data_IF_422482780763
#
_entry.id   IF_422482780763
#
_cell.length_a   1.000
_cell.length_b   1.000
_cell.length_c   1.000
_cell.angle_alpha   90.00
_cell.angle_beta   90.00
_cell.angle_gamma   90.00
#
_symmetry.space_group_name_H-M   'P 1'
#
loop_
_entity.id
_entity.type
_entity.pdbx_description
1 polymer ?
#
# COMPACT_ATOMS: atom_id res chain seq x y z
N UNK A 1 -13.95 5.73 -1.69
CA UNK A 1 -12.99 4.80 -1.49
C UNK A 1 -11.61 5.17 -1.80
N UNK A 2 -10.12 5.08 -1.41
CA UNK A 2 -9.01 5.41 -1.62
C UNK A 2 -8.46 4.49 -2.51
N UNK A 3 -8.07 4.66 -3.47
CA UNK A 3 -7.45 3.67 -4.36
C UNK A 3 -6.56 4.74 -4.70
N UNK A 4 -5.15 3.53 -5.79
CA UNK A 4 -4.32 4.03 -6.63
C UNK A 4 -4.03 2.50 -7.35
N UNK A 5 -3.89 3.12 -8.52
CA UNK A 5 -3.75 2.17 -9.73
C UNK A 5 -2.36 2.45 -10.33
N UNK A 6 -1.62 1.33 -10.46
CA UNK A 6 0.15 1.35 -11.03
C UNK A 6 -0.21 0.45 -12.04
N UNK A 7 0.25 1.23 -12.94
CA UNK A 7 0.34 0.47 -14.73
C UNK A 7 2.01 -0.10 -14.95
N UNK A 8 2.24 -0.32 -15.93
CA UNK A 8 3.40 -1.12 -16.61
C UNK A 8 4.19 -2.44 -15.49
N UNK A 9 3.41 -3.12 -14.71
CA UNK A 9 3.48 -4.05 -13.97
C UNK A 9 3.73 -5.40 -14.25
N UNK A 10 4.36 -5.79 -13.23
CA UNK A 10 4.39 -7.42 -13.55
C UNK A 10 3.39 -8.29 -12.85
N UNK A 11 3.71 -9.45 -12.60
CA UNK A 11 2.69 -10.26 -11.28
C UNK A 11 3.04 -9.97 -9.80
N UNK A 12 1.88 -10.50 -8.96
CA UNK A 12 1.71 -9.92 -7.41
C UNK A 12 3.12 -10.85 -6.96
N UNK A 13 3.55 -12.34 -7.38
CA UNK A 13 4.69 -13.18 -7.01
C UNK A 13 5.25 -12.47 -6.58
N UNK A 14 6.43 -11.66 -7.93
CA UNK A 14 7.12 -11.35 -7.38
C UNK A 14 7.10 -9.54 -6.44
N UNK A 15 6.40 -8.72 -5.95
CA UNK A 15 5.90 -8.37 -5.34
C UNK A 15 5.79 -9.23 -4.03
N UNK A 16 5.18 -10.48 -3.70
CA UNK A 16 5.38 -11.28 -2.67
C UNK A 16 6.44 -11.52 -2.39
N UNK A 17 7.82 -12.23 -3.09
CA UNK A 17 8.93 -12.20 -2.95
C UNK A 17 9.82 -11.26 -2.51
N UNK A 18 9.83 -9.88 -2.97
CA UNK A 18 10.08 -9.06 -2.68
C UNK A 18 9.92 -8.09 -1.28
N UNK A 19 8.60 -8.46 -0.44
CA UNK A 19 8.06 -7.63 0.26
C UNK A 19 8.43 -8.45 1.67
N UNK A 20 9.04 -7.29 2.54
CA UNK A 20 9.19 -7.14 3.81
C UNK A 20 8.35 -6.22 4.73
N UNK A 21 8.53 -6.58 6.01
CA UNK A 21 7.38 -5.70 6.67
C UNK A 21 7.76 -4.65 6.92
N UNK A 22 7.12 -3.47 6.43
CA UNK A 22 7.53 -2.07 6.40
C UNK A 22 6.52 -1.73 8.28
N UNK A 23 7.75 -0.62 8.44
CA UNK A 23 7.92 0.27 9.61
C UNK A 23 7.77 1.50 9.30
N UNK A 24 6.84 2.29 9.70
CA UNK A 24 7.53 3.75 9.91
C UNK A 24 6.99 5.00 10.89
N UNK A 25 7.30 5.21 11.56
CA UNK A 25 7.14 6.12 12.93
C UNK A 25 8.19 7.34 12.53
N UNK A 26 7.05 8.48 12.57
CA UNK A 26 7.11 10.05 12.42
C UNK A 26 6.16 10.42 14.06
N UNK A 27 6.38 11.10 14.75
CA UNK A 27 6.06 11.52 16.41
C UNK A 27 5.50 10.36 16.67
N UNK A 28 4.04 10.85 16.77
CA UNK A 28 2.90 9.50 17.40
C UNK A 28 2.60 9.29 16.19
N UNK A 29 2.46 8.73 15.16
CA UNK A 29 2.22 8.45 14.07
C UNK A 29 2.98 7.22 13.57
N UNK A 30 2.20 5.76 13.35
CA UNK A 30 2.82 4.81 13.20
C UNK A 30 1.96 4.37 12.44
N UNK A 31 3.31 3.61 10.76
CA UNK A 31 2.21 2.87 9.91
C UNK A 31 3.03 1.62 10.18
N UNK A 32 2.11 0.61 9.71
CA UNK A 32 3.00 -0.96 9.65
C UNK A 32 1.99 -1.87 8.75
N UNK A 33 2.86 -2.33 7.66
CA UNK A 33 2.54 -3.46 7.01
C UNK A 33 3.42 -4.32 7.27
N UNK A 34 2.69 -5.44 7.86
CA UNK A 34 3.36 -6.62 9.21
C UNK A 34 3.33 -7.74 7.85
N UNK A 35 1.89 -8.51 7.02
CA UNK A 35 1.76 -10.10 6.46
C UNK A 35 1.65 -9.47 4.99
N UNK A 36 1.74 -10.26 3.74
CA UNK A 36 1.54 -10.14 2.64
C UNK A 36 1.18 -11.95 2.15
N UNK A 37 -0.02 -11.41 2.34
CA UNK A 37 -1.09 -12.85 1.57
C UNK A 37 -1.62 -13.12 0.49
N UNK A 38 -0.53 -13.46 -0.78
CA UNK A 38 -0.70 -13.85 -1.85
C UNK A 38 -2.23 -15.10 -2.36
N UNK A 39 -3.23 -14.55 -2.83
CA UNK A 39 -4.30 -15.91 -3.39
C UNK A 39 -3.08 -16.97 -4.09
N UNK A 40 -3.97 -17.80 -4.34
CA UNK A 40 -3.74 -19.14 -4.90
C UNK A 40 -3.78 -18.83 -6.43
N UNK A 41 -4.46 -17.94 -7.30
CA UNK A 41 -4.38 -17.49 -8.79
C UNK A 41 -3.38 -16.18 -8.69
N UNK A 42 -2.49 -15.72 -8.14
CA UNK A 42 -1.79 -15.18 -7.95
C UNK A 42 -2.42 -13.92 -8.34
N UNK A 43 -2.89 -13.28 -8.44
CA UNK A 43 -4.65 -12.29 -9.32
C UNK A 43 -4.85 -11.60 -8.08
N UNK A 44 -4.88 -11.65 -6.90
CA UNK A 44 -5.40 -11.14 -5.51
C UNK A 44 -4.34 -11.17 -4.24
N UNK A 45 -4.30 -10.18 -3.53
CA UNK A 45 -3.13 -10.21 -2.63
C UNK A 45 -3.59 -9.32 -1.17
N UNK A 46 -3.52 -9.62 -0.42
CA UNK A 46 -4.12 -8.96 1.09
C UNK A 46 -2.77 -8.63 1.92
N UNK A 47 -2.44 -7.41 2.24
CA UNK A 47 -1.63 -6.57 3.11
C UNK A 47 -2.08 -6.42 4.58
N UNK A 48 -1.79 -6.97 5.43
CA UNK A 48 -2.21 -7.03 6.45
C UNK A 48 -1.49 -5.54 7.57
N UNK A 49 -2.59 -4.51 7.60
CA UNK A 49 -2.00 -3.18 7.57
C UNK A 49 -2.22 -2.58 9.14
N UNK A 50 -1.34 -1.92 10.16
CA UNK A 50 -2.05 -1.07 10.91
C UNK A 50 -1.54 0.20 11.07
N UNK A 51 -2.58 1.07 10.89
CA UNK A 51 -2.58 2.66 11.16
C UNK A 51 -2.50 3.37 12.47
N UNK A 52 -1.58 3.39 13.18
CA UNK A 52 -1.65 4.71 14.58
C UNK A 52 -1.78 6.20 14.64
N UNK A 53 -3.19 6.71 14.94
CA UNK A 53 -3.02 8.12 14.50
C UNK A 53 -3.39 8.34 15.78
N UNK A 54 -3.20 9.57 16.40
CA UNK A 54 -3.54 10.27 17.86
C UNK A 54 -4.45 9.26 18.66
N UNK A 55 -3.36 8.42 18.77
CA UNK A 55 -3.30 7.15 19.93
C UNK A 55 -4.37 5.81 19.62
N UNK A 56 -5.08 6.38 18.28
CA UNK A 56 -6.00 5.56 18.30
C UNK A 56 -5.16 4.06 17.03
N UNK A 57 -5.20 2.93 16.65
CA UNK A 57 -4.46 1.63 16.38
C UNK A 57 -5.75 1.30 15.49
N UNK A 58 -5.45 1.03 13.86
CA UNK A 58 -6.85 0.72 13.77
C UNK A 58 -6.06 -0.35 12.38
N UNK A 59 -6.49 -1.41 12.76
CA UNK A 59 -5.77 -2.89 11.92
C UNK A 59 -7.14 -2.92 10.60
N UNK A 60 -6.60 -2.87 9.46
CA UNK A 60 -7.41 -3.36 7.98
C UNK A 60 -6.47 -4.28 7.28
N UNK A 61 -6.98 -4.66 6.04
CA UNK A 61 -6.51 -4.85 5.09
C UNK A 61 -5.82 -3.80 3.94
N UNK A 62 -5.20 -3.79 3.10
CA UNK A 62 -4.78 -3.32 1.77
C UNK A 62 -5.17 -4.49 0.86
N UNK A 63 -6.05 -4.45 0.18
CA UNK A 63 -6.20 -5.72 -1.16
C UNK A 63 -5.43 -5.10 -2.48
N UNK A 64 -4.42 -5.88 -3.35
CA UNK A 64 -3.97 -5.87 -4.38
C UNK A 64 -4.62 -6.42 -5.28
N UNK A 65 -5.06 -5.96 -6.63
CA UNK A 65 -5.74 -6.89 -7.54
C UNK A 65 -5.24 -6.50 -8.77
N UNK A 66 -4.63 -7.53 -9.40
CA UNK A 66 -4.05 -7.51 -10.89
C UNK A 66 -4.95 -7.60 -12.11
N UNK A 67 -4.68 -6.57 -12.79
CA UNK A 67 -5.74 -6.97 -14.11
C UNK A 67 -4.50 -6.35 -15.30
N UNK A 68 -4.10 -7.42 -16.50
CA UNK A 68 -3.29 -7.62 -16.98
C UNK A 68 -2.23 -6.76 -16.73
N UNK A 69 -1.75 -5.64 -17.05
CA UNK A 69 -0.65 -5.07 -16.77
C UNK A 69 -0.63 -3.83 -15.82
N UNK A 70 -1.91 -3.87 -14.85
CA UNK A 70 -1.98 -3.03 -13.76
C UNK A 70 -1.98 -3.61 -12.62
N UNK A 71 -2.03 -3.10 -11.38
CA UNK A 71 -2.42 -3.07 -9.88
C UNK A 71 -2.71 -2.47 -9.50
N UNK A 72 -4.59 -2.38 -8.82
CA UNK A 72 -4.89 -1.85 -8.09
C UNK A 72 -5.02 -2.22 -6.48
N UNK A 73 -4.06 -1.07 -5.89
CA UNK A 73 -4.28 -0.65 -4.13
C UNK A 73 -5.29 -0.64 -3.58
N UNK A 74 -6.22 -0.40 -2.72
CA UNK A 74 -7.44 -0.48 -2.68
C UNK A 74 -7.42 -1.00 -0.64
N UNK A 75 -8.81 -0.71 -0.31
CA UNK A 75 -8.87 -0.99 0.82
C UNK A 75 -9.58 -2.16 0.60
N UNK A 76 -9.84 -3.27 1.40
CA UNK A 76 -10.59 -4.59 1.44
C UNK A 76 -11.54 -4.09 2.56
N UNK A 77 -12.90 -4.29 1.23
CA UNK A 77 -14.35 -3.44 1.62
C UNK A 77 -14.69 -4.28 3.42
N UNK A 78 -14.54 -5.51 3.33
CA UNK A 78 -15.03 -6.33 5.01
C UNK A 78 -14.01 -5.30 5.94
N UNK A 79 -12.88 -5.12 6.23
CA UNK A 79 -12.25 -4.19 6.75
C UNK A 79 -12.64 -2.54 6.74
N UNK A 80 -12.86 -1.90 6.18
CA UNK A 80 -13.51 -0.58 5.87
C UNK A 80 -13.21 0.16 6.68
N UNK A 81 -11.93 0.65 7.00
CA UNK A 81 -11.44 1.31 8.22
C UNK A 81 -12.23 3.16 7.61
N UNK A 82 -11.64 3.93 9.23
CA UNK A 82 -11.90 5.65 8.81
C UNK A 82 -10.91 5.75 7.69
N UNK A 83 -11.05 6.54 6.67
CA UNK A 83 -9.91 6.77 5.95
C UNK A 83 -9.12 8.01 6.21
N UNK A 84 -8.76 8.09 7.02
CA UNK A 84 -7.67 8.85 8.23
C UNK A 84 -6.33 8.95 6.95
N UNK A 85 -5.41 10.10 7.38
CA UNK A 85 -4.52 10.60 6.75
C UNK A 85 -4.04 9.70 6.98
N UNK A 86 -3.55 8.70 8.12
CA UNK A 86 -2.16 8.05 8.85
C UNK A 86 -2.93 6.25 7.28
N UNK A 87 -3.70 5.81 7.03
CA UNK A 87 -4.45 5.23 6.54
C UNK A 87 -4.24 5.20 5.24
N UNK A 88 -4.61 6.63 4.73
CA UNK A 88 -3.89 7.03 3.13
C UNK A 88 -2.40 6.83 3.06
N UNK A 89 -1.47 7.39 3.91
CA UNK A 89 -0.34 7.39 3.93
C UNK A 89 0.06 5.92 3.41
N UNK A 90 -0.29 4.87 4.41
CA UNK A 90 -0.18 3.74 4.38
C UNK A 90 -0.83 2.86 2.89
N UNK A 91 -1.69 3.51 2.20
CA UNK A 91 -1.85 2.96 1.29
C UNK A 91 -0.80 3.65 0.08
N UNK A 92 -0.33 4.82 0.31
CA UNK A 92 0.42 5.30 -0.41
C UNK A 92 1.59 4.63 -0.20
N UNK A 93 2.33 4.11 0.96
CA UNK A 93 3.12 3.26 1.14
C UNK A 93 3.62 2.09 0.28
N UNK A 94 2.40 1.52 0.55
CA UNK A 94 2.22 0.12 -0.46
C UNK A 94 2.37 0.37 -2.41
N UNK A 95 1.63 1.46 -2.86
CA UNK A 95 2.16 1.68 -3.87
C UNK A 95 2.92 1.79 -4.08
N UNK A 96 3.83 2.56 -3.34
CA UNK A 96 5.79 3.18 -3.50
C UNK A 96 6.16 1.68 -3.81
N UNK A 97 5.87 0.82 -3.06
CA UNK A 97 6.68 -0.47 -2.72
C UNK A 97 6.81 -1.30 -4.06
N UNK A 98 5.25 -1.00 -4.58
CA UNK A 98 5.29 -2.10 -6.37
C UNK A 98 5.70 -1.15 -7.11
N UNK A 99 6.06 0.35 -6.74
CA UNK A 99 7.24 1.05 -7.28
C UNK A 99 8.68 0.71 -7.88
N UNK A 100 9.26 0.07 -6.37
CA UNK A 100 10.09 -0.26 -5.82
C UNK A 100 10.21 -1.49 -6.91
N UNK A 101 9.56 -2.33 -6.65
CA UNK A 101 9.82 -3.88 -7.25
C UNK A 101 9.47 -3.70 -8.82
N UNK A 102 9.01 -2.43 -9.36
CA UNK A 102 8.86 -2.10 -11.08
C UNK A 102 9.12 -0.92 -11.17
N UNK A 103 9.87 -0.68 -11.17
CA UNK A 103 10.82 0.67 -11.43
C UNK A 103 10.26 1.45 -12.79
N UNK A 104 10.11 0.54 -13.94
CA UNK A 104 9.35 1.26 -14.77
C UNK A 104 7.70 1.38 -14.90
N UNK A 105 7.41 1.32 -13.97
CA UNK A 105 5.89 1.71 -13.30
C UNK A 105 5.65 2.72 -12.93
N UNK A 106 4.31 3.03 -13.34
CA UNK A 106 3.77 4.54 -13.31
C UNK A 106 2.47 4.63 -12.53
N UNK A 107 2.38 6.12 -11.89
CA UNK A 107 0.83 5.84 -11.54
C UNK A 107 -0.06 6.54 -12.32
N UNK A 108 -0.95 5.32 -12.30
CA UNK A 108 -2.53 5.32 -13.07
C UNK A 108 -3.55 6.65 -12.66
N UNK A 109 -4.56 6.33 -13.10
CA UNK A 109 -5.71 6.76 -11.64
C UNK A 109 -5.82 6.24 -9.89
N UNK A 110 -6.05 7.96 -9.27
CA UNK A 110 -5.98 7.32 -8.01
C UNK A 110 -6.31 8.59 -7.63
N UNK A 111 -6.86 8.33 -6.26
CA UNK A 111 -7.23 9.86 -5.00
C UNK A 111 -6.32 9.41 -3.78
N UNK A 112 -5.46 9.41 -3.84
CA UNK A 112 -3.81 9.25 -3.20
C UNK A 112 -2.96 10.32 -3.76
N UNK A 113 -2.99 11.51 -4.77
CA UNK A 113 -2.29 11.98 -5.49
C UNK A 113 -1.10 12.84 -4.02
N UNK A 114 -1.81 13.37 -2.91
CA UNK A 114 -0.73 14.29 -1.95
C UNK A 114 -0.14 13.58 -1.08
N UNK A 115 0.16 12.10 -1.23
CA UNK A 115 0.59 11.14 -0.29
C UNK A 115 1.48 10.46 -1.40
N UNK A 116 1.46 10.06 -2.79
CA UNK A 116 2.01 9.39 -3.69
C UNK A 116 3.60 10.28 -3.94
N UNK A 117 3.45 12.14 -3.39
CA UNK A 117 4.74 12.19 -3.94
C UNK A 117 5.83 12.01 -3.30
N UNK A 118 7.04 12.43 -3.44
CA UNK A 118 8.39 12.28 -3.17
C UNK A 118 8.16 13.04 -1.47
N UNK A 119 8.21 11.99 -0.24
CA UNK A 119 8.32 12.88 1.26
C UNK A 119 10.12 12.80 0.97
N UNK A 120 10.46 14.43 0.95
CA UNK A 120 11.57 14.95 0.95
C UNK A 120 12.30 13.92 2.02
N UNK A 121 13.50 12.95 1.80
CA UNK A 121 13.85 11.91 2.37
C UNK A 121 14.55 13.34 3.88
N UNK A 122 14.17 13.27 4.92
CA UNK A 122 15.17 14.16 5.97
C UNK A 122 16.11 12.76 6.38
N UNK A 123 17.00 12.44 5.77
CA UNK A 123 18.22 12.19 6.32
C UNK A 123 18.38 11.92 7.41
N UNK A 124 18.82 10.76 8.45
CA UNK A 124 19.52 10.84 10.28
C UNK A 124 21.09 10.70 9.62
#
# INVERSE_FOLDING_TARGET
MPHAVIEAVGDLQALYQHFTPILQRTGAEMLKVQEFYLSRSGKDALLESVAIEQGTSTNFFIQLKLHEKAITVRLLPATDPEKTPAVKKLMALVAKFIRTVYPGSRYGKTNLQEYLAPTDSVSL
#
